data_IF_376998580278
#
_entry.id   IF_376998580278
#
_cell.length_a   1.000
_cell.length_b   1.000
_cell.length_c   1.000
_cell.angle_alpha   90.00
_cell.angle_beta   90.00
_cell.angle_gamma   90.00
#
_symmetry.space_group_name_H-M   'P 1'
#
loop_
_entity.id
_entity.type
_entity.pdbx_description
1 polymer ?
#
# COMPACT_ATOMS: atom_id res chain seq x y z
N UNK A 1 24.42 -34.61 3.34
CA UNK A 1 23.89 -33.57 3.84
C UNK A 1 24.13 -31.91 3.67
N UNK A 2 23.61 -31.32 2.39
CA UNK A 2 23.70 -30.13 2.20
C UNK A 2 23.74 -29.14 3.41
N UNK A 3 25.26 -28.39 4.22
CA UNK A 3 24.52 -27.70 4.94
C UNK A 3 24.03 -26.26 4.64
N UNK A 4 22.84 -25.29 4.91
CA UNK A 4 22.34 -24.30 4.56
C UNK A 4 23.30 -23.46 4.78
N UNK A 5 23.99 -22.50 3.62
CA UNK A 5 24.77 -21.37 3.59
C UNK A 5 24.72 -20.55 4.48
N UNK A 6 25.26 -19.82 5.28
CA UNK A 6 25.23 -18.55 6.32
C UNK A 6 24.18 -17.80 5.68
N UNK A 7 24.38 -17.28 4.28
CA UNK A 7 23.80 -16.09 3.53
C UNK A 7 21.86 -16.82 2.71
N UNK A 8 22.03 -17.90 3.01
CA UNK A 8 20.63 -18.41 2.14
C UNK A 8 19.64 -18.07 2.15
N UNK A 9 19.20 -17.85 3.30
CA UNK A 9 18.28 -16.75 3.91
C UNK A 9 17.99 -15.60 3.63
N UNK A 10 19.27 -14.67 3.35
CA UNK A 10 19.54 -13.10 3.05
C UNK A 10 18.91 -13.18 1.81
N UNK A 11 19.44 -14.64 0.68
CA UNK A 11 19.75 -14.54 -1.02
C UNK A 11 17.89 -14.82 -1.00
N UNK A 12 17.01 -16.03 -0.43
CA UNK A 12 15.93 -15.49 -0.90
C UNK A 12 14.91 -14.84 -0.44
N UNK A 13 15.55 -14.29 0.73
CA UNK A 13 14.57 -12.81 1.08
C UNK A 13 15.31 -11.55 -0.53
N UNK A 14 15.94 -11.49 -0.38
CA UNK A 14 16.63 -10.50 -1.59
C UNK A 14 15.92 -11.02 -3.10
N UNK A 15 15.65 -12.37 -3.11
CA UNK A 15 14.88 -12.22 -4.61
C UNK A 15 13.54 -12.02 -4.24
N UNK A 16 12.96 -12.34 -3.40
CA UNK A 16 11.25 -12.25 -2.74
C UNK A 16 11.71 -10.41 -2.79
N UNK A 17 12.60 -9.86 -2.07
CA UNK A 17 11.85 -8.45 -2.64
C UNK A 17 12.40 -7.78 -4.19
N UNK A 18 12.72 -8.51 -5.11
CA UNK A 18 12.96 -8.59 -6.56
C UNK A 18 11.97 -8.69 -7.02
N UNK A 19 10.86 -9.51 -6.56
CA UNK A 19 9.64 -9.84 -7.36
C UNK A 19 8.19 -8.89 -6.87
N UNK A 20 8.96 -8.12 -5.46
CA UNK A 20 7.70 -7.24 -5.46
C UNK A 20 7.09 -7.56 -4.13
N UNK A 21 7.79 -7.73 -2.84
CA UNK A 21 7.50 -8.25 -1.80
C UNK A 21 6.91 -6.71 -0.65
N UNK A 22 5.53 -6.34 -0.98
CA UNK A 22 3.95 -5.27 -0.71
C UNK A 22 4.82 -5.24 1.10
N UNK A 23 4.85 -6.27 1.84
CA UNK A 23 5.28 -5.87 3.26
C UNK A 23 6.20 -5.29 3.35
N UNK A 24 7.64 -5.61 2.56
CA UNK A 24 8.74 -4.80 2.48
C UNK A 24 8.70 -3.00 2.34
N UNK A 25 7.67 -3.17 1.14
CA UNK A 25 7.07 -1.91 1.00
C UNK A 25 6.43 -1.05 1.95
N UNK A 26 5.54 -1.25 2.83
CA UNK A 26 4.85 -0.75 4.05
C UNK A 26 6.14 -0.72 5.16
N UNK A 27 7.04 -1.20 5.40
CA UNK A 27 8.04 -1.25 6.28
C UNK A 27 8.48 0.04 6.05
N UNK A 28 9.13 0.37 4.50
CA UNK A 28 9.62 1.79 4.21
C UNK A 28 9.05 2.90 4.10
N UNK A 29 7.64 2.77 4.36
CA UNK A 29 7.02 3.83 3.43
C UNK A 29 6.10 4.36 5.15
N UNK A 30 5.62 3.29 6.09
CA UNK A 30 5.16 3.41 7.15
C UNK A 30 6.01 3.74 7.91
N UNK A 31 6.70 4.68 9.13
CA UNK A 31 6.81 4.42 10.62
C UNK A 31 5.75 3.91 11.82
N UNK A 32 6.05 2.50 11.48
CA UNK A 32 5.18 2.00 12.91
C UNK A 32 4.94 2.63 14.29
N UNK A 33 6.40 3.45 14.34
CA UNK A 33 6.82 3.73 15.95
C UNK A 33 5.96 5.00 16.40
N UNK A 34 4.98 5.66 15.20
CA UNK A 34 4.18 6.83 15.06
C UNK A 34 2.35 6.49 15.70
N UNK A 35 2.40 5.02 15.82
CA UNK A 35 1.44 4.42 16.47
C UNK A 35 1.59 4.05 18.06
N UNK A 36 2.80 4.20 18.53
CA UNK A 36 3.09 3.56 20.10
C UNK A 36 2.39 3.95 20.48
N UNK A 37 2.19 5.37 20.87
CA UNK A 37 1.70 5.98 22.16
C UNK A 37 0.16 6.01 22.03
N UNK A 38 -1.12 5.79 21.09
CA UNK A 38 -1.69 5.53 20.63
C UNK A 38 -2.25 3.73 20.91
N UNK A 39 -1.29 2.79 21.01
CA UNK A 39 -1.37 1.49 21.61
C UNK A 39 -1.60 1.33 22.89
N UNK A 40 0.16 2.26 23.52
CA UNK A 40 0.08 2.02 24.46
C UNK A 40 -0.76 2.40 25.67
N UNK A 41 -1.76 3.43 24.85
CA UNK A 41 -3.38 3.88 25.62
C UNK A 41 -3.99 3.14 25.70
N UNK A 42 -4.13 2.11 24.70
CA UNK A 42 -5.36 1.54 23.86
C UNK A 42 -5.23 -0.29 24.36
N UNK A 43 -4.27 -0.32 24.83
CA UNK A 43 -3.86 -2.00 25.41
C UNK A 43 -3.68 -1.58 26.72
N UNK A 44 -3.04 -0.73 27.46
CA UNK A 44 -2.66 -0.35 28.79
C UNK A 44 -2.54 -1.14 29.23
N UNK A 45 -1.15 -1.68 29.32
CA UNK A 45 -0.65 -3.46 29.64
C UNK A 45 -0.28 -3.01 30.87
N UNK A 46 -0.41 -3.83 31.88
CA UNK A 46 0.46 -3.83 32.96
C UNK A 46 1.72 -3.79 33.49
N UNK A 47 2.32 -2.91 33.96
CA UNK A 47 3.92 -2.73 34.07
C UNK A 47 4.46 -4.20 34.69
N UNK A 48 4.14 -5.64 34.48
CA UNK A 48 4.96 -6.70 34.63
C UNK A 48 4.90 -6.83 35.99
N UNK A 49 4.19 -5.94 37.20
CA UNK A 49 4.62 -5.72 38.67
C UNK A 49 3.84 -6.96 39.77
N UNK A 50 2.83 -7.55 38.26
CA UNK A 50 2.32 -8.73 39.22
C UNK A 50 3.04 -10.40 38.67
N UNK A 51 3.82 -10.45 38.16
CA UNK A 51 5.05 -11.47 38.35
C UNK A 51 4.49 -12.49 36.72
N UNK A 52 4.45 -12.10 35.85
CA UNK A 52 3.88 -12.91 34.48
C UNK A 52 4.51 -12.17 33.01
N UNK A 53 4.40 -13.19 32.42
CA UNK A 53 5.27 -13.51 30.80
C UNK A 53 4.81 -11.95 30.16
N UNK A 54 6.31 -11.30 30.01
CA UNK A 54 6.15 -10.00 29.25
C UNK A 54 4.80 -9.78 28.37
N UNK A 55 4.43 -8.74 28.23
CA UNK A 55 3.18 -8.64 27.08
C UNK A 55 4.32 -8.80 25.66
N UNK A 56 3.86 -8.89 24.27
CA UNK A 56 4.45 -8.60 23.39
C UNK A 56 4.32 -6.93 23.05
N UNK A 57 5.21 -6.35 22.25
CA UNK A 57 5.46 -4.92 21.66
C UNK A 57 3.88 -4.95 21.05
N UNK A 58 3.77 -3.42 21.51
CA UNK A 58 2.20 -2.58 20.83
C UNK A 58 2.34 -2.79 19.70
N UNK A 59 3.75 -2.03 19.11
CA UNK A 59 3.72 -1.87 17.63
C UNK A 59 4.05 -3.23 16.28
N UNK A 60 4.49 -4.44 16.79
CA UNK A 60 4.29 -5.51 16.72
C UNK A 60 3.26 -6.52 16.74
N UNK A 61 2.62 -6.12 17.18
CA UNK A 61 0.71 -7.11 17.39
C UNK A 61 -0.19 -5.76 16.31
N UNK A 62 0.72 -4.52 16.22
CA UNK A 62 -0.15 -3.75 15.56
C UNK A 62 -0.02 -3.93 14.11
N UNK A 63 1.56 -4.49 13.93
CA UNK A 63 1.96 -5.02 12.05
C UNK A 63 1.17 -6.12 12.02
N UNK A 64 0.94 -7.29 13.03
CA UNK A 64 0.04 -8.05 12.89
C UNK A 64 -1.54 -8.26 12.09
N UNK A 65 -1.79 -7.40 12.90
CA UNK A 65 -3.26 -7.21 12.77
C UNK A 65 -3.22 -6.31 11.25
N UNK A 66 -2.25 -5.26 10.44
CA UNK A 66 -2.30 -5.03 9.53
C UNK A 66 -2.05 -6.53 8.74
N UNK A 67 -1.26 -7.22 8.99
CA UNK A 67 -1.06 -8.27 8.12
C UNK A 67 -2.55 -9.32 8.04
N UNK A 68 -2.98 -9.49 8.77
CA UNK A 68 -4.40 -10.65 9.22
C UNK A 68 -5.16 -9.66 8.23
N UNK A 69 -5.18 -8.09 8.18
CA UNK A 69 -6.57 -7.50 7.35
C UNK A 69 -6.11 -7.43 5.72
N UNK A 70 -4.96 -7.47 5.81
CA UNK A 70 -4.47 -7.40 4.17
C UNK A 70 -4.64 -8.35 3.54
N UNK A 71 -4.59 -9.28 4.30
CA UNK A 71 -4.54 -10.90 4.09
C UNK A 71 -6.10 -11.59 4.09
N UNK A 72 -7.33 -11.18 4.98
CA UNK A 72 -8.34 -11.52 5.41
C UNK A 72 -8.02 -12.45 5.87
N UNK A 73 -7.20 -13.09 6.87
CA UNK A 73 -6.95 -14.17 7.58
C UNK A 73 -7.42 -14.63 8.99
N UNK A 74 -7.88 -15.72 9.77
CA UNK A 74 -8.44 -15.90 11.01
C UNK A 74 -6.95 -15.52 11.98
N UNK A 75 -7.23 -15.19 13.24
CA UNK A 75 -6.27 -15.19 14.17
C UNK A 75 -4.90 -17.18 13.92
N UNK A 76 -5.71 -18.06 13.93
CA UNK A 76 -4.99 -19.40 13.93
C UNK A 76 -4.80 -18.89 12.41
N UNK A 77 -5.04 -18.77 11.37
CA UNK A 77 -4.27 -19.14 10.30
C UNK A 77 -3.02 -17.90 10.00
N UNK A 78 -3.12 -16.90 10.65
CA UNK A 78 -2.03 -15.80 10.95
C UNK A 78 -1.13 -16.41 11.92
N UNK A 79 -1.27 -17.08 12.96
CA UNK A 79 -0.27 -17.91 13.91
C UNK A 79 0.67 -18.68 13.00
N UNK A 80 -0.26 -19.53 11.99
CA UNK A 80 0.79 -20.54 11.04
C UNK A 80 1.45 -19.70 10.22
N UNK A 81 0.94 -18.61 9.37
CA UNK A 81 1.73 -18.45 8.30
C UNK A 81 2.77 -17.17 9.06
N UNK A 82 2.55 -16.94 10.04
CA UNK A 82 3.92 -16.07 10.46
C UNK A 82 5.16 -17.07 10.72
N UNK A 83 4.36 -18.15 11.27
CA UNK A 83 5.89 -19.43 11.44
C UNK A 83 6.23 -20.11 10.11
N UNK A 84 5.70 -20.06 9.10
CA UNK A 84 5.25 -20.69 7.79
C UNK A 84 6.13 -19.66 6.67
N UNK A 85 5.85 -18.07 7.13
CA UNK A 85 6.36 -17.05 5.69
C UNK A 85 7.54 -16.54 6.05
N UNK A 86 8.62 -16.45 5.47
CA UNK A 86 10.01 -15.30 5.51
C UNK A 86 9.36 -14.12 5.74
N UNK A 87 8.48 -13.49 4.43
CA UNK A 87 7.76 -12.40 4.36
C UNK A 87 7.48 -11.45 5.61
N UNK A 88 6.86 -12.72 6.03
CA UNK A 88 5.83 -12.31 7.37
C UNK A 88 6.77 -12.30 8.72
N UNK A 89 8.17 -12.93 9.15
CA UNK A 89 8.60 -12.58 10.07
C UNK A 89 9.48 -11.25 9.60
N UNK A 90 10.46 -11.43 8.72
CA UNK A 90 10.88 -10.14 8.26
C UNK A 90 10.24 -8.92 8.42
N UNK A 91 8.85 -8.59 8.13
CA UNK A 91 8.34 -7.46 8.41
C UNK A 91 7.93 -7.49 9.58
N UNK A 92 7.81 -8.41 10.73
CA UNK A 92 7.50 -8.11 12.07
C UNK A 92 8.86 -8.08 13.06
N UNK A 93 9.72 -7.94 12.32
CA UNK A 93 11.20 -7.78 12.61
C UNK A 93 11.82 -9.35 13.48
N UNK A 94 10.97 -10.35 13.49
CA UNK A 94 11.43 -11.93 14.00
C UNK A 94 12.22 -12.65 13.10
N UNK A 95 13.58 -12.75 13.92
CA UNK A 95 14.31 -14.18 14.07
C UNK A 95 13.56 -15.55 13.93
N UNK A 96 14.34 -16.97 13.27
CA UNK A 96 14.13 -18.03 13.19
C UNK A 96 13.61 -18.53 15.23
N UNK A 97 14.23 -18.01 16.20
CA UNK A 97 13.94 -18.34 17.57
C UNK A 97 12.98 -17.41 18.27
N UNK A 98 12.47 -16.46 17.64
CA UNK A 98 11.80 -15.21 18.52
C UNK A 98 10.51 -16.34 18.64
N UNK A 99 10.01 -15.26 19.51
CA UNK A 99 8.51 -16.14 19.85
C UNK A 99 7.29 -15.38 18.89
N UNK A 100 6.79 -16.14 19.05
CA UNK A 100 5.18 -15.97 17.86
C UNK A 100 4.02 -15.53 18.91
N UNK A 101 3.16 -14.30 18.58
CA UNK A 101 1.82 -14.80 19.57
C UNK A 101 0.65 -15.77 18.77
N UNK A 102 0.80 -16.40 19.91
CA UNK A 102 -0.60 -17.44 19.56
C UNK A 102 -1.97 -16.90 18.95
N UNK A 103 -2.81 -17.31 18.71
CA UNK A 103 -3.91 -16.95 17.85
C UNK A 103 -5.01 -16.45 19.37
N UNK A 104 -4.71 -16.69 20.38
CA UNK A 104 -5.98 -16.30 21.74
C UNK A 104 -5.00 -15.15 22.15
N UNK A 105 -3.64 -14.68 21.92
CA UNK A 105 -3.05 -13.53 22.08
C UNK A 105 -3.47 -12.41 21.20
N UNK A 106 -3.59 -12.75 19.97
CA UNK A 106 -3.99 -11.93 18.71
C UNK A 106 -5.50 -11.57 19.42
N UNK A 107 -6.22 -12.40 19.19
CA UNK A 107 -7.55 -12.29 19.87
C UNK A 107 -7.95 -11.32 20.75
N UNK A 108 -7.34 -11.62 21.91
CA UNK A 108 -7.05 -10.86 23.37
C UNK A 108 -6.69 -8.98 23.11
N UNK A 109 -5.88 -9.08 22.13
CA UNK A 109 -5.57 -7.50 21.46
C UNK A 109 -6.27 -6.82 21.06
N UNK A 110 -6.76 -7.27 19.80
CA UNK A 110 -8.02 -7.15 18.72
C UNK A 110 -9.37 -6.56 19.87
N UNK A 111 -9.79 -7.36 20.91
CA UNK A 111 -10.61 -7.14 21.90
C UNK A 111 -10.26 -6.31 22.73
N UNK A 112 -9.23 -6.26 23.10
CA UNK A 112 -8.42 -4.50 23.75
C UNK A 112 -8.71 -3.38 22.92
N UNK A 113 -8.33 -3.49 22.07
CA UNK A 113 -8.04 -2.39 20.89
C UNK A 113 -9.40 -1.96 20.23
N UNK A 114 -10.45 -3.10 20.29
CA UNK A 114 -12.18 -2.80 20.01
C UNK A 114 -12.54 -1.66 20.96
N UNK A 115 -12.71 -2.91 22.62
CA UNK A 115 -12.71 -1.43 23.61
C UNK A 115 -12.43 -0.52 24.10
N UNK A 116 -11.44 -0.20 23.65
CA UNK A 116 -10.18 0.80 23.48
C UNK A 116 -11.21 1.81 23.09
N UNK A 117 -11.98 1.57 22.07
CA UNK A 117 -12.21 2.44 20.86
C UNK A 117 -10.88 2.93 19.50
N UNK A 118 -9.87 2.46 19.66
CA UNK A 118 -9.02 2.73 19.29
C UNK A 118 -8.09 2.25 17.78
N UNK A 119 -8.78 1.34 17.64
CA UNK A 119 -8.91 0.06 16.14
C UNK A 119 -9.48 0.93 14.87
N UNK A 120 -10.69 1.74 15.11
CA UNK A 120 -11.18 2.64 13.61
C UNK A 120 -9.70 3.73 13.24
N UNK A 121 -9.55 4.34 14.92
CA UNK A 121 -8.47 5.60 14.87
C UNK A 121 -7.17 5.09 14.03
N UNK A 122 -6.53 4.19 14.70
CA UNK A 122 -5.00 3.88 14.13
C UNK A 122 -5.16 3.19 12.52
N UNK A 123 -6.22 2.19 12.26
CA UNK A 123 -6.22 2.36 11.02
C UNK A 123 -6.87 3.73 9.86
N UNK A 124 -7.53 4.11 10.25
CA UNK A 124 -7.53 5.64 9.63
C UNK A 124 -6.17 6.42 9.34
N UNK A 125 -5.60 6.41 10.48
CA UNK A 125 -4.42 6.91 10.03
C UNK A 125 -3.11 6.23 9.57
N UNK A 126 -3.52 5.07 9.69
CA UNK A 126 -2.59 4.16 8.70
C UNK A 126 -2.63 4.30 7.40
N UNK A 127 -3.77 4.53 7.21
CA UNK A 127 -4.69 4.84 5.85
C UNK A 127 -4.45 6.33 5.43
N UNK A 128 -4.38 7.33 5.81
CA UNK A 128 -4.01 8.64 5.99
C UNK A 128 -2.59 8.46 5.45
N UNK A 129 -1.64 7.49 6.01
CA UNK A 129 0.23 7.85 6.00
C UNK A 129 0.12 6.81 4.55
N UNK A 130 -0.97 5.98 4.15
CA UNK A 130 -0.36 5.62 3.00
C UNK A 130 -0.42 6.55 1.18
N UNK A 131 -1.96 7.21 2.12
CA UNK A 131 -2.37 8.25 0.82
C UNK A 131 -1.43 9.51 0.61
N UNK A 132 -0.83 9.54 1.97
CA UNK A 132 0.72 10.56 1.73
C UNK A 132 1.54 9.85 0.88
N UNK A 133 1.64 8.83 1.13
CA UNK A 133 3.03 8.20 -0.03
C UNK A 133 2.87 7.85 -1.20
N UNK A 134 1.64 8.52 -1.58
CA UNK A 134 0.91 8.06 -3.06
C UNK A 134 0.59 6.64 -3.05
N UNK A 135 0.06 5.59 -2.17
CA UNK A 135 -0.55 4.44 -2.12
C UNK A 135 -2.19 4.69 -2.29
N UNK A 136 -3.14 4.22 -2.95
CA UNK A 136 -4.51 4.31 -3.20
C UNK A 136 -4.93 3.09 -3.28
N UNK A 137 -6.07 3.02 -2.04
CA UNK A 137 -6.47 2.04 -1.64
C UNK A 137 -7.32 1.71 -2.70
N UNK A 138 -7.97 0.85 -3.85
CA UNK A 138 -8.59 1.24 -4.76
C UNK A 138 -9.91 0.63 -4.30
N UNK A 139 -10.35 -0.09 -3.09
CA UNK A 139 -11.24 -0.18 -3.01
C UNK A 139 -11.97 0.65 -1.71
N UNK A 140 -13.25 1.66 -1.35
CA UNK A 140 -13.32 2.23 -0.18
C UNK A 140 -13.58 1.40 0.94
N UNK A 141 -13.02 -0.18 1.12
CA UNK A 141 -12.93 -0.77 2.23
C UNK A 141 -11.58 -0.96 3.30
N UNK A 142 -11.71 -0.60 4.40
CA UNK A 142 -10.24 0.13 4.76
C UNK A 142 -9.26 -0.79 4.68
N UNK A 143 -9.69 -2.14 4.59
CA UNK A 143 -8.76 -2.94 4.51
C UNK A 143 -8.32 -4.51 3.21
N UNK A 144 -8.94 -4.44 2.28
CA UNK A 144 -9.68 -5.58 1.42
C UNK A 144 -8.60 -5.10 -0.21
N UNK A 145 -7.29 -4.32 -0.26
CA UNK A 145 -6.75 -4.34 -1.63
C UNK A 145 -5.09 -5.06 -1.57
N UNK A 146 -5.14 -5.66 -2.60
CA UNK A 146 -3.30 -6.03 -2.69
C UNK A 146 -2.87 -4.36 -3.53
N UNK A 147 -1.49 -4.16 -2.62
CA UNK A 147 -1.58 -2.67 -3.12
C UNK A 147 -0.88 -2.43 -4.35
N UNK A 148 -1.77 -2.09 -5.82
CA UNK A 148 -1.44 -1.80 -7.20
C UNK A 148 -0.66 -0.23 -6.58
N UNK A 149 0.89 0.02 -6.73
CA UNK A 149 1.37 1.33 -7.76
C UNK A 149 0.27 2.30 -8.36
N UNK A 150 -0.42 3.41 -7.56
CA UNK A 150 -1.12 3.93 -8.76
C UNK A 150 -0.84 4.07 -9.77
N UNK A 151 -2.06 4.05 -10.84
CA UNK A 151 -1.29 4.01 -11.94
C UNK A 151 -1.44 5.43 -12.30
N UNK A 152 -0.29 6.53 -12.34
CA UNK A 152 -0.48 7.59 -12.89
C UNK A 152 -1.34 8.59 -13.43
N UNK A 153 -2.75 8.66 -12.83
CA UNK A 153 -4.28 9.16 -13.02
C UNK A 153 -4.21 10.53 -12.16
N UNK A 154 -3.61 11.62 -12.01
CA UNK A 154 -3.77 12.60 -12.13
C UNK A 154 -3.07 13.85 -13.18
N UNK A 155 -3.75 14.42 -14.25
CA UNK A 155 -3.35 15.11 -15.09
C UNK A 155 -2.93 16.42 -13.97
N UNK A 156 -1.70 17.12 -13.97
CA UNK A 156 -1.54 17.85 -12.98
C UNK A 156 -2.28 18.92 -13.14
N UNK A 157 -2.41 19.86 -12.06
CA UNK A 157 -3.76 21.27 -12.11
C UNK A 157 -2.98 22.13 -13.29
N UNK A 158 -1.92 22.14 -13.69
CA UNK A 158 -1.73 23.25 -14.95
C UNK A 158 -1.53 22.34 -15.79
N UNK A 159 -2.41 20.69 -16.22
CA UNK A 159 -2.47 20.22 -17.73
C UNK A 159 -4.13 20.44 -17.51
N UNK A 160 -4.70 20.43 -16.30
CA UNK A 160 -5.92 20.60 -16.30
C UNK A 160 -6.53 22.27 -16.42
N UNK A 161 -5.97 23.13 -16.12
CA UNK A 161 -5.82 24.00 -16.65
C UNK A 161 -5.91 24.91 -18.03
N UNK A 162 -4.43 24.08 -18.71
CA UNK A 162 -4.43 24.19 -20.00
C UNK A 162 -5.49 23.68 -20.68
N UNK A 163 -6.06 21.83 -20.52
CA UNK A 163 -7.17 21.64 -21.07
C UNK A 163 -8.98 22.53 -20.81
N UNK A 164 -8.92 22.79 -19.57
CA UNK A 164 -9.96 23.97 -19.42
C UNK A 164 -9.95 25.00 -20.85
N UNK A 165 -8.67 25.88 -20.92
CA UNK A 165 -8.41 27.00 -21.72
C UNK A 165 -8.31 26.18 -23.55
N UNK A 166 -8.30 24.81 -23.33
CA UNK A 166 -8.09 24.46 -25.00
C UNK A 166 -6.82 24.52 -25.38
N UNK A 167 -5.82 25.02 -24.19
CA UNK A 167 -4.28 24.76 -25.19
C UNK A 167 -3.53 23.72 -25.34
N UNK A 168 -2.98 23.48 -26.39
CA UNK A 168 -2.16 22.13 -26.76
C UNK A 168 -1.16 21.74 -25.93
N UNK A 169 -0.85 20.50 -25.82
CA UNK A 169 0.08 20.03 -24.93
C UNK A 169 1.31 19.92 -25.78
N UNK A 170 2.63 20.55 -24.94
CA UNK A 170 3.92 20.59 -25.19
C UNK A 170 4.21 19.33 -26.27
N UNK A 171 4.39 17.94 -25.51
CA UNK A 171 4.84 17.30 -26.18
C UNK A 171 3.97 16.92 -27.30
N UNK A 172 2.71 17.15 -27.97
CA UNK A 172 2.50 17.13 -29.27
C UNK A 172 3.21 18.13 -30.14
N UNK A 173 3.87 19.25 -29.95
CA UNK A 173 4.50 20.51 -30.62
C UNK A 173 6.13 19.66 -30.92
N UNK A 174 6.61 18.63 -30.12
CA UNK A 174 7.47 17.69 -30.58
C UNK A 174 7.64 17.31 -31.71
N UNK A 175 8.57 18.24 -32.85
CA UNK A 175 8.62 17.88 -34.05
C UNK A 175 9.63 16.37 -34.53
N UNK A 176 10.45 16.15 -33.24
CA UNK A 176 10.84 14.38 -33.66
C UNK A 176 10.46 13.57 -33.17
N UNK A 177 8.88 13.75 -33.03
CA UNK A 177 8.07 12.22 -32.91
C UNK A 177 7.65 12.00 -34.44
N UNK A 178 8.36 10.69 -34.55
CA UNK A 178 7.69 10.26 -36.04
C UNK A 178 6.56 9.75 -36.32
N UNK A 179 6.13 9.64 -35.36
CA UNK A 179 4.56 8.77 -34.67
C UNK A 179 3.12 10.06 -35.45
N UNK A 180 2.80 9.77 -36.77
CA UNK A 180 1.40 10.47 -37.37
C UNK A 180 -0.10 10.20 -36.71
N UNK A 181 -0.14 9.43 -35.55
CA UNK A 181 -1.22 8.76 -35.06
C UNK A 181 -1.41 9.16 -33.46
N UNK A 182 -1.96 10.21 -32.94
CA UNK A 182 -2.42 10.55 -31.63
C UNK A 182 -3.15 9.78 -30.82
N UNK A 183 -2.79 9.20 -29.91
CA UNK A 183 -3.67 8.26 -28.87
C UNK A 183 -3.82 9.35 -27.18
N UNK A 184 -4.98 9.65 -27.47
CA UNK A 184 -5.10 10.60 -25.79
C UNK A 184 -6.67 9.82 -25.59
N UNK A 185 -6.89 10.87 -24.08
CA UNK A 185 -8.07 10.30 -23.83
C UNK A 185 -9.02 11.63 -23.72
N UNK A 186 -10.47 11.30 -23.80
CA UNK A 186 -11.50 12.05 -23.78
C UNK A 186 -11.57 13.58 -23.55
N UNK A 187 -10.61 13.82 -22.34
CA UNK A 187 -10.41 15.31 -21.62
C UNK A 187 -9.83 15.97 -22.99
N UNK A 188 -8.69 15.59 -23.88
CA UNK A 188 -8.38 15.74 -25.06
C UNK A 188 -8.83 16.56 -26.00
N UNK A 189 -10.30 15.94 -25.98
CA UNK A 189 -10.84 15.85 -27.44
C UNK A 189 -11.79 17.84 -27.45
N UNK A 190 -10.87 18.60 -27.17
CA UNK A 190 -11.43 19.78 -27.83
C UNK A 190 -11.49 20.34 -29.51
N UNK A 191 -12.49 21.10 -29.79
CA UNK A 191 -12.37 21.48 -31.44
C UNK A 191 -10.89 22.01 -31.65
N UNK A 192 -10.26 22.75 -30.64
CA UNK A 192 -8.82 23.59 -30.92
C UNK A 192 -7.90 22.27 -31.21
N UNK A 193 -7.78 21.29 -30.68
CA UNK A 193 -6.67 20.73 -30.32
C UNK A 193 -6.82 19.09 -31.97
N UNK A 194 -8.44 19.31 -31.70
CA UNK A 194 -8.53 18.44 -33.29
C UNK A 194 -8.45 19.00 -34.64
N UNK A 195 -8.66 20.53 -34.44
CA UNK A 195 -7.75 21.61 -35.51
C UNK A 195 -6.58 21.63 -35.69
N UNK A 196 -5.75 21.47 -34.20
CA UNK A 196 -4.07 21.03 -34.64
C UNK A 196 -3.62 20.20 -35.46
N UNK A 197 -4.38 18.59 -35.57
CA UNK A 197 -4.55 17.60 -35.29
C UNK A 197 -4.07 17.66 -36.94
N UNK A 198 -4.94 18.12 -37.34
CA UNK A 198 -5.24 18.08 -38.67
C UNK A 198 -4.43 18.79 -39.63
N UNK A 199 -4.53 19.94 -39.17
CA UNK A 199 -3.13 21.24 -39.72
C UNK A 199 -1.94 20.67 -39.50
N UNK A 200 -1.28 19.78 -38.79
CA UNK A 200 -0.48 19.83 -38.61
C UNK A 200 -0.18 18.25 -39.16
N UNK A 201 -1.05 17.37 -39.74
CA UNK A 201 -1.21 15.78 -40.69
C UNK A 201 -1.00 14.66 -39.41
N UNK A 202 -1.72 14.76 -38.34
CA UNK A 202 -2.12 13.76 -37.27
C UNK A 202 -3.12 13.20 -37.40
N UNK A 203 -3.69 11.82 -37.45
CA UNK A 203 -4.15 11.03 -37.24
C UNK A 203 -5.10 11.50 -35.35
N UNK A 204 -5.93 11.83 -35.29
CA UNK A 204 -6.65 11.84 -33.99
C UNK A 204 -7.11 10.34 -33.73
N UNK A 205 -6.76 9.60 -32.75
CA UNK A 205 -7.27 8.63 -32.05
C UNK A 205 -8.21 8.59 -30.29
N UNK A 206 -8.09 9.74 -30.57
CA UNK A 206 -8.79 10.42 -29.16
C UNK A 206 -9.79 9.34 -28.64
N UNK A 207 -10.05 8.93 -27.51
CA UNK A 207 -11.18 8.30 -27.06
C UNK A 207 -12.63 9.36 -27.08
N UNK A 208 -13.90 8.38 -27.36
CA UNK A 208 -15.32 9.28 -27.75
C UNK A 208 -15.93 9.54 -26.27
N UNK A 209 -16.20 10.26 -25.59
CA UNK A 209 -17.24 10.13 -24.15
C UNK A 209 -17.98 9.41 -24.56
N UNK A 210 -18.78 7.76 -24.10
CA UNK A 210 -19.83 6.64 -23.78
C UNK A 210 -21.53 7.98 -23.60
N UNK A 211 -22.15 7.46 -24.93
CA UNK A 211 -23.64 8.58 -24.51
C UNK A 211 -24.24 7.84 -23.10
N UNK A 212 -24.25 9.15 -22.50
CA UNK A 212 -25.61 8.69 -21.67
C UNK A 212 -26.87 8.13 -22.11
N UNK A 213 -27.20 6.97 -22.04
CA UNK A 213 -29.02 6.77 -22.20
C UNK A 213 -29.64 7.57 -20.80
#
# INVERSE_FOLDING_TARGET
>A
MNQPGFFDVEERLARLSGLGDQLEAFSRTVDFEVFRPDLDKALAYSDGSKGGRPPFDPVLMFKILVIQTLNTLSDERTEYLINDRLSFMRFLGLGLSDRVPDAKTLWLCQKRLTQGGAIESLFNRFDATLRNAGYLPMSGQILDAPLVAAPKQCNTNAEKADLREGRIPQDWQDKTNTASTVWADTAYRSKANEAFMEKHGFVSKVHRKKPHL
#
